data_IF_470238239618
#
_entry.id   IF_470238239618
#
_cell.length_a   1.000
_cell.length_b   1.000
_cell.length_c   1.000
_cell.angle_alpha   90.00
_cell.angle_beta   90.00
_cell.angle_gamma   90.00
#
_symmetry.space_group_name_H-M   'P 1'
#
loop_
_entity.id
_entity.type
_entity.pdbx_description
1 polymer ?
#
# COMPACT_ATOMS: atom_id res chain seq x y z
N UNK A 1 -20.48 -5.35 -0.58
CA UNK A 1 -20.09 -4.63 0.00
C UNK A 1 -19.79 -4.09 1.27
N UNK A 2 -19.29 -3.25 1.77
CA UNK A 2 -19.07 -2.76 3.30
C UNK A 2 -19.72 -1.54 3.86
N UNK A 3 -20.44 -2.06 4.94
CA UNK A 3 -21.27 -0.88 5.52
C UNK A 3 -20.42 -0.01 5.94
N UNK A 4 -20.23 1.33 5.37
CA UNK A 4 -19.66 2.56 5.74
C UNK A 4 -20.04 3.74 6.58
N UNK A 5 -21.25 3.54 7.28
CA UNK A 5 -21.76 4.57 7.50
C UNK A 5 -21.62 5.14 8.67
N UNK A 6 -21.08 4.49 9.44
CA UNK A 6 -20.25 4.76 10.87
C UNK A 6 -19.08 4.87 10.80
N UNK A 7 -18.49 6.21 11.82
CA UNK A 7 -17.48 5.78 12.53
C UNK A 7 -16.77 4.67 12.87
N UNK A 8 -17.22 4.04 13.82
CA UNK A 8 -17.00 2.56 13.81
C UNK A 8 -16.75 1.55 12.77
N UNK A 9 -18.02 1.63 11.95
CA UNK A 9 -17.70 0.65 10.64
C UNK A 9 -16.48 1.38 9.67
N UNK A 10 -16.26 2.39 9.60
CA UNK A 10 -14.64 2.96 9.17
C UNK A 10 -13.24 2.73 9.40
N UNK A 11 -13.47 2.39 10.92
CA UNK A 11 -12.36 2.04 11.46
C UNK A 11 -12.48 0.28 11.56
N UNK A 12 -13.19 0.08 11.61
CA UNK A 12 -13.44 -1.78 11.38
C UNK A 12 -12.52 -1.95 9.73
N UNK A 13 -13.43 -1.43 9.11
CA UNK A 13 -13.14 -1.39 7.36
C UNK A 13 -11.23 -0.87 7.80
N UNK A 14 -10.90 0.04 8.07
CA UNK A 14 -9.23 0.45 8.07
C UNK A 14 -8.27 -1.02 8.38
N UNK A 15 -9.16 -1.52 9.89
CA UNK A 15 -8.36 -2.66 10.19
C UNK A 15 -8.12 -3.64 9.50
N UNK A 16 -8.91 -3.80 8.62
CA UNK A 16 -8.94 -5.34 7.03
C UNK A 16 -7.68 -4.81 6.97
N UNK A 17 -7.50 -3.56 6.26
CA UNK A 17 -6.19 -3.37 5.22
C UNK A 17 -4.77 -3.16 6.13
N UNK A 18 -5.04 -2.79 7.20
CA UNK A 18 -3.76 -2.19 8.52
C UNK A 18 -4.30 -2.66 9.40
N UNK A 19 -4.38 -3.88 10.10
CA UNK A 19 -4.30 -4.24 11.36
C UNK A 19 -3.68 -4.18 12.88
N UNK A 20 -2.16 -3.49 12.23
CA UNK A 20 -1.48 -2.68 13.26
C UNK A 20 -0.96 -1.76 13.58
N UNK A 21 -1.67 -0.86 12.22
CA UNK A 21 -2.21 0.29 12.48
C UNK A 21 -3.49 1.01 12.99
N UNK A 22 -3.60 2.10 13.52
CA UNK A 22 -4.09 3.18 14.32
C UNK A 22 -4.70 4.49 13.84
N UNK A 23 -5.62 4.93 13.43
CA UNK A 23 -6.87 5.74 12.49
C UNK A 23 -7.52 6.64 13.25
N UNK A 24 -7.10 8.19 13.16
CA UNK A 24 -8.26 9.16 13.23
C UNK A 24 -9.04 8.93 12.36
N UNK A 25 -10.19 9.15 12.16
CA UNK A 25 -11.89 9.52 10.75
C UNK A 25 -12.22 10.71 11.15
N UNK A 26 -12.46 11.23 9.92
CA UNK A 26 -13.43 12.30 9.90
C UNK A 26 -13.88 12.34 9.00
N UNK A 27 -15.59 12.85 9.15
CA UNK A 27 -16.74 12.17 7.83
C UNK A 27 -16.21 13.02 6.63
N UNK A 28 -16.34 12.96 5.48
CA UNK A 28 -16.74 13.63 4.72
C UNK A 28 -17.80 13.40 3.45
N UNK A 29 -17.78 14.22 2.37
CA UNK A 29 -19.08 13.77 1.49
C UNK A 29 -18.63 12.67 0.97
N UNK A 30 -19.72 11.73 0.85
CA UNK A 30 -19.25 10.31 0.49
C UNK A 30 -18.18 9.21 1.02
N UNK A 31 -17.89 9.69 2.47
CA UNK A 31 -16.60 9.14 2.53
C UNK A 31 -16.05 9.26 3.86
N UNK A 32 -15.06 9.09 3.95
CA UNK A 32 -14.18 9.48 5.09
C UNK A 32 -12.61 9.69 5.22
N UNK A 33 -12.16 11.20 5.69
CA UNK A 33 -10.72 11.14 5.27
C UNK A 33 -10.70 10.20 6.60
N UNK A 34 -9.12 9.26 6.47
CA UNK A 34 -8.28 8.74 8.03
C UNK A 34 -6.83 9.71 8.02
N UNK A 35 -6.33 9.66 9.06
CA UNK A 35 -5.38 10.14 9.33
C UNK A 35 -4.34 9.02 10.41
N UNK A 36 -3.42 8.53 10.05
CA UNK A 36 -3.06 7.62 10.75
C UNK A 36 -2.35 8.30 12.47
N UNK A 37 -2.86 7.29 13.56
CA UNK A 37 -2.48 8.14 14.59
C UNK A 37 -0.97 7.43 15.07
N UNK A 38 -0.11 8.24 15.50
CA UNK A 38 1.23 8.04 15.75
C UNK A 38 1.69 7.80 17.30
N UNK A 39 2.50 6.83 17.31
CA UNK A 39 2.59 7.28 18.97
C UNK A 39 3.82 8.35 19.44
N UNK A 40 3.82 8.51 20.65
CA UNK A 40 4.89 9.37 20.74
C UNK A 40 6.41 9.32 20.40
N UNK A 41 6.64 8.29 20.62
CA UNK A 41 8.29 7.94 19.52
C UNK A 41 8.55 8.24 18.36
N UNK A 42 7.40 8.12 18.10
CA UNK A 42 6.84 8.27 16.32
C UNK A 42 7.00 9.41 15.80
N UNK A 43 6.47 10.08 16.67
CA UNK A 43 6.36 12.06 16.72
C UNK A 43 7.55 11.94 16.93
N UNK A 44 8.73 11.66 17.90
CA UNK A 44 9.44 12.18 18.63
C UNK A 44 10.96 11.98 17.63
N UNK A 45 10.63 10.83 16.53
CA UNK A 45 11.91 10.36 15.69
C UNK A 45 11.54 11.19 13.33
N UNK A 46 10.34 12.48 14.15
CA UNK A 46 9.65 13.04 12.52
C UNK A 46 9.57 11.95 11.63
N UNK A 47 8.94 11.17 12.14
CA UNK A 47 7.57 10.52 11.26
C UNK A 47 6.33 11.00 11.20
N UNK A 48 5.90 12.51 11.52
CA UNK A 48 4.60 12.97 11.48
C UNK A 48 5.08 13.65 10.30
N UNK A 49 6.07 14.20 9.61
CA UNK A 49 6.66 15.16 8.56
C UNK A 49 6.61 13.88 7.21
N UNK A 50 5.49 14.01 6.58
CA UNK A 50 5.48 13.29 5.36
C UNK A 50 4.12 12.59 5.11
N UNK A 51 3.36 12.41 6.45
CA UNK A 51 2.17 11.55 6.52
C UNK A 51 1.18 11.48 5.44
N UNK A 52 1.21 10.55 4.30
CA UNK A 52 -0.20 10.56 3.80
C UNK A 52 -1.45 10.12 4.34
N UNK A 53 -2.56 10.40 3.97
CA UNK A 53 -3.48 10.48 4.43
C UNK A 53 -4.39 9.77 3.28
N UNK A 54 -5.69 9.13 4.17
CA UNK A 54 -6.22 8.39 3.24
C UNK A 54 -7.65 8.73 3.18
N UNK A 55 -8.87 8.45 2.24
CA UNK A 55 -9.73 8.45 1.97
C UNK A 55 -10.85 6.94 1.76
N UNK A 56 -11.47 6.99 2.61
CA UNK A 56 -12.43 5.59 2.24
C UNK A 56 -13.77 6.23 1.32
N UNK A 57 -13.70 5.65 0.58
CA UNK A 57 -15.13 6.25 -0.43
C UNK A 57 -16.54 4.89 -0.02
N UNK A 58 -17.38 5.74 1.18
CA UNK A 58 -18.08 4.91 1.44
C UNK A 58 -19.32 4.05 0.59
N UNK A 59 -19.32 4.85 -0.77
CA UNK A 59 -20.16 3.83 -1.55
C UNK A 59 -19.46 2.34 -2.44
N UNK A 60 -18.51 2.89 -2.53
CA UNK A 60 -17.80 1.97 -3.23
C UNK A 60 -16.49 0.80 -2.12
N UNK A 61 -16.32 1.24 -1.12
CA UNK A 61 -14.97 0.66 -0.16
C UNK A 61 -13.46 0.68 -0.82
N UNK A 62 -13.55 1.48 -1.65
CA UNK A 62 -12.33 1.76 -2.27
C UNK A 62 -11.39 2.62 -0.89
N UNK A 63 -10.23 2.65 -0.65
CA UNK A 63 -9.30 3.12 -0.03
C UNK A 63 -8.34 4.11 -0.80
N UNK A 64 -8.31 5.31 -0.79
CA UNK A 64 -7.35 5.96 -1.80
C UNK A 64 -5.78 6.68 -0.65
N UNK A 65 -5.02 6.62 -1.28
CA UNK A 65 -4.23 7.21 -0.86
C UNK A 65 -3.71 8.63 -1.31
N UNK A 66 -3.50 9.61 -0.62
CA UNK A 66 -3.20 11.35 -0.99
C UNK A 66 -1.81 10.97 -0.63
N UNK A 67 -1.24 12.47 -0.60
CA UNK A 67 0.03 12.86 -0.62
C UNK A 67 0.06 13.70 1.01
N UNK A 68 1.09 13.91 1.40
CA UNK A 68 1.11 14.53 2.99
C UNK A 68 0.26 16.45 2.76
N UNK A 69 -1.11 16.36 2.01
CA UNK A 69 -1.67 17.43 2.04
C UNK A 69 -2.77 17.35 3.49
N UNK A 70 -2.86 18.66 3.56
CA UNK A 70 -3.77 18.73 4.69
C UNK A 70 -5.30 18.17 4.57
N UNK A 71 -6.23 18.11 5.47
CA UNK A 71 -7.16 16.97 5.58
C UNK A 71 -8.02 17.93 4.73
N UNK A 72 -7.99 19.22 4.92
CA UNK A 72 -9.28 19.90 3.89
C UNK A 72 -9.13 20.09 2.39
N UNK A 73 -7.83 19.51 1.93
CA UNK A 73 -7.44 19.57 0.53
C UNK A 73 -7.58 18.33 0.25
N UNK A 74 -7.23 17.62 1.09
CA UNK A 74 -7.96 15.80 0.61
C UNK A 74 -9.37 15.76 0.28
N UNK A 75 -10.25 16.16 1.62
CA UNK A 75 -11.41 16.03 1.19
C UNK A 75 -12.13 16.88 0.02
N UNK A 76 -11.02 18.25 -0.56
CA UNK A 76 -12.18 18.58 -1.57
C UNK A 76 -11.57 17.92 -2.73
N UNK A 77 -10.35 17.29 -2.88
CA UNK A 77 -10.07 16.67 -4.01
C UNK A 77 -10.90 15.62 -4.07
N UNK A 78 -11.36 14.96 -3.35
CA UNK A 78 -12.16 13.72 -3.09
C UNK A 78 -13.07 14.27 -3.43
N UNK A 79 -13.97 15.27 -3.01
CA UNK A 79 -15.39 15.50 -3.36
C UNK A 79 -15.31 15.91 -4.94
N UNK A 80 -14.55 16.98 -5.71
CA UNK A 80 -14.10 16.83 -6.55
C UNK A 80 -14.14 15.69 -7.55
N UNK A 81 -13.43 14.69 -7.06
CA UNK A 81 -13.42 13.55 -7.77
C UNK A 81 -14.85 12.95 -8.12
N UNK A 82 -15.76 12.50 -6.60
CA UNK A 82 -16.80 12.13 -6.81
C UNK A 82 -18.24 12.73 -7.95
N UNK A 83 -17.44 14.18 -7.72
CA UNK A 83 -18.59 15.27 -8.99
C UNK A 83 -17.82 15.01 -10.31
N UNK A 84 -16.85 14.72 -10.57
CA UNK A 84 -16.70 15.18 -11.45
C UNK A 84 -15.36 13.69 -12.75
N UNK A 85 -15.42 12.71 -11.50
CA UNK A 85 -14.68 11.38 -12.29
C UNK A 85 -13.27 11.51 -12.26
N UNK A 86 -12.56 12.85 -11.99
CA UNK A 86 -11.39 13.15 -12.05
C UNK A 86 -10.16 12.90 -10.73
N UNK A 87 -9.75 11.58 -10.43
CA UNK A 87 -8.94 11.47 -8.93
C UNK A 87 -7.28 12.31 -9.03
N UNK A 88 -7.98 13.69 -8.41
CA UNK A 88 -6.51 14.03 -8.31
C UNK A 88 -5.19 13.97 -7.15
N UNK A 89 -4.82 13.08 -7.42
CA UNK A 89 -3.76 12.62 -6.67
C UNK A 89 -3.94 11.48 -5.47
N UNK A 90 -4.89 10.92 -5.62
CA UNK A 90 -5.47 9.38 -5.03
C UNK A 90 -5.19 8.37 -5.49
N UNK A 91 -4.48 7.67 -5.24
CA UNK A 91 -4.02 6.55 -5.51
C UNK A 91 -5.03 5.14 -4.94
N UNK A 92 -5.52 4.07 -5.46
CA UNK A 92 -5.56 3.08 -5.07
C UNK A 92 -5.72 2.47 -4.48
N UNK A 93 -5.35 2.09 -2.90
CA UNK A 93 -4.15 1.44 -2.17
C UNK A 93 -5.04 0.14 -1.74
N UNK A 94 -6.67 0.11 -1.57
CA UNK A 94 -7.54 -0.84 -1.32
C UNK A 94 -9.11 -1.15 -2.01
N UNK A 95 -9.12 -2.51 -1.76
CA UNK A 95 -8.71 -3.57 -2.19
C UNK A 95 -7.75 -3.52 -3.04
N UNK A 96 -6.63 -4.66 -2.53
CA UNK A 96 -5.67 -4.95 -2.81
C UNK A 96 -6.13 -6.19 -4.23
N UNK A 97 -5.40 -5.55 -5.23
CA UNK A 97 -5.90 -5.84 -6.72
C UNK A 97 -4.86 -7.26 -6.81
N UNK A 98 -3.99 -7.32 -6.20
CA UNK A 98 -2.60 -8.45 -6.70
C UNK A 98 -2.10 -8.97 -5.63
N UNK A 99 -2.35 -10.55 -5.26
CA UNK A 99 -1.00 -10.71 -4.30
C UNK A 99 0.53 -11.28 -5.08
N UNK A 100 1.36 -10.66 -4.52
CA UNK A 100 2.87 -10.55 -5.48
C UNK A 100 3.38 -11.94 -3.92
N UNK A 101 3.93 -12.87 -4.51
CA UNK A 101 5.13 -13.97 -4.25
C UNK A 101 6.29 -13.92 -4.85
N UNK A 102 7.32 -13.78 -3.85
CA UNK A 102 8.83 -14.10 -4.74
C UNK A 102 9.34 -15.08 -3.85
N UNK A 103 10.24 -15.92 -4.52
CA UNK A 103 10.98 -17.11 -3.98
C UNK A 103 12.30 -17.30 -4.66
N UNK A 104 13.69 -17.09 -3.32
CA UNK A 104 14.77 -16.82 -4.14
C UNK A 104 15.13 -18.00 -4.79
N UNK A 105 15.84 -17.61 -6.07
CA UNK A 105 16.33 -19.26 -7.22
C UNK A 105 17.73 -18.73 -7.42
N UNK A 106 18.50 -17.88 -6.69
CA UNK A 106 19.54 -17.83 -6.35
C UNK A 106 20.31 -16.53 -5.92
N UNK A 107 21.34 -16.56 -5.24
CA UNK A 107 21.82 -15.00 -4.36
C UNK A 107 23.41 -15.24 -4.58
N UNK A 108 24.27 -13.95 -4.49
CA UNK A 108 25.30 -13.98 -4.47
C UNK A 108 25.69 -12.57 -3.79
N UNK A 109 26.84 -12.41 -3.84
CA UNK A 109 27.46 -11.28 -2.87
C UNK A 109 26.77 -9.58 -3.15
N UNK A 110 26.27 -9.56 -5.07
CA UNK A 110 26.07 -8.33 -5.19
C UNK A 110 24.81 -8.56 -5.96
N UNK A 111 24.23 -9.66 -6.28
CA UNK A 111 22.84 -9.58 -6.42
C UNK A 111 21.73 -11.12 -5.96
N UNK A 112 20.74 -10.56 -5.76
CA UNK A 112 19.49 -11.37 -5.46
C UNK A 112 18.33 -11.75 -7.11
N UNK A 113 18.16 -12.87 -7.38
CA UNK A 113 16.88 -13.51 -8.43
C UNK A 113 16.15 -14.19 -7.47
N UNK A 114 14.90 -13.35 -7.25
CA UNK A 114 13.95 -14.27 -7.29
C UNK A 114 12.89 -14.85 -8.45
N UNK A 115 12.07 -16.03 -8.52
CA UNK A 115 10.94 -16.37 -9.35
C UNK A 115 9.45 -15.88 -8.86
N UNK A 116 9.80 -13.88 -9.53
CA UNK A 116 7.96 -13.70 -8.72
C UNK A 116 6.62 -14.39 -9.53
N UNK A 117 5.76 -14.34 -8.79
CA UNK A 117 4.39 -14.89 -9.19
C UNK A 117 3.25 -13.67 -8.87
N UNK A 118 2.60 -13.17 -9.97
CA UNK A 118 1.86 -12.31 -9.49
C UNK A 118 0.46 -12.77 -9.86
N UNK A 119 -0.37 -13.15 -8.84
CA UNK A 119 -1.85 -13.07 -8.99
C UNK A 119 -2.83 -12.75 -8.67
N UNK A 120 -4.18 -12.13 -9.70
CA UNK A 120 -5.07 -10.99 -9.86
C UNK A 120 -5.77 -11.51 -8.40
N UNK A 121 -6.52 -10.20 -7.63
CA UNK A 121 -7.08 -10.13 -6.29
C UNK A 121 -8.36 -9.82 -7.15
N UNK A 122 -8.58 -9.58 -8.47
CA UNK A 122 -9.95 -8.89 -8.76
C UNK A 122 -10.95 -10.03 -9.06
N UNK A 123 -12.48 -9.73 -9.24
CA UNK A 123 -13.37 -10.75 -9.92
C UNK A 123 -13.78 -9.63 -10.55
N UNK A 124 -13.43 -10.62 -12.41
CA UNK A 124 -12.90 -12.10 -12.50
C UNK A 124 -11.00 -11.80 -12.22
N UNK A 125 -10.76 -12.90 -11.62
CA UNK A 125 -9.47 -13.06 -11.88
C UNK A 125 -8.79 -12.72 -13.18
N UNK A 126 -7.66 -11.88 -13.18
CA UNK A 126 -6.86 -12.34 -14.12
C UNK A 126 -5.78 -13.31 -14.41
N UNK A 127 -5.18 -14.01 -15.40
CA UNK A 127 -4.48 -15.07 -15.41
C UNK A 127 -3.03 -14.77 -14.67
N UNK A 128 -2.61 -15.70 -13.49
CA UNK A 128 -1.31 -15.37 -13.05
C UNK A 128 -0.71 -15.36 -13.79
N UNK A 129 0.65 -14.40 -13.59
CA UNK A 129 1.79 -14.30 -14.09
C UNK A 129 2.79 -14.14 -13.56
N UNK A 130 4.25 -15.17 -13.83
CA UNK A 130 5.10 -15.25 -13.85
C UNK A 130 5.95 -14.69 -14.49
N UNK A 131 7.23 -14.05 -13.66
CA UNK A 131 8.83 -13.38 -13.88
C UNK A 131 10.09 -13.77 -13.33
N UNK A 132 11.20 -13.69 -13.48
CA UNK A 132 12.21 -13.54 -13.22
C UNK A 132 12.45 -11.80 -12.37
N UNK A 133 13.04 -11.59 -11.50
CA UNK A 133 13.26 -10.27 -10.55
C UNK A 133 14.24 -10.51 -10.24
N UNK A 134 15.14 -9.72 -10.80
CA UNK A 134 16.59 -10.01 -10.20
C UNK A 134 16.52 -8.57 -9.34
N UNK A 135 17.46 -8.25 -8.38
CA UNK A 135 17.55 -7.17 -7.85
C UNK A 135 19.41 -6.65 -7.21
N UNK A 136 19.79 -5.53 -7.33
CA UNK A 136 21.30 -5.59 -6.87
C UNK A 136 20.96 -5.04 -5.66
N UNK A 137 21.75 -5.17 -4.73
CA UNK A 137 21.72 -5.24 -3.33
C UNK A 137 22.27 -4.12 -2.92
N UNK A 138 22.92 -3.43 -3.34
CA UNK A 138 23.89 -2.07 -3.05
C UNK A 138 22.88 -1.04 -3.60
N UNK A 139 22.02 -1.21 -4.33
CA UNK A 139 21.07 0.16 -5.18
C UNK A 139 20.11 0.29 -4.93
N UNK A 140 19.16 -1.33 -5.24
CA UNK A 140 18.19 -1.82 -5.14
C UNK A 140 17.38 -1.41 -6.31
N UNK A 141 18.40 -1.25 -7.38
CA UNK A 141 18.02 -1.67 -9.09
C UNK A 141 17.77 -2.83 -9.01
N UNK A 142 16.33 -2.91 -10.05
CA UNK A 142 15.92 -4.53 -10.09
C UNK A 142 15.01 -4.21 -11.71
N UNK A 143 15.13 -5.68 -12.44
CA UNK A 143 14.45 -5.67 -13.67
C UNK A 143 13.48 -7.12 -13.54
N UNK A 144 12.47 -7.20 -13.52
CA UNK A 144 12.18 -5.83 -15.06
C UNK A 144 12.01 -4.46 -14.39
N UNK A 145 11.66 -3.45 -14.80
CA UNK A 145 11.16 -1.92 -14.21
C UNK A 145 10.23 -2.14 -14.52
N UNK A 146 9.01 -2.45 -13.85
CA UNK A 146 7.52 -2.54 -13.65
C UNK A 146 7.34 -1.96 -12.00
N UNK A 147 6.08 -1.51 -11.77
CA UNK A 147 5.18 -1.32 -10.54
C UNK A 147 5.64 -2.49 -9.09
N UNK A 148 4.88 -3.33 -10.12
CA UNK A 148 4.87 -4.94 -8.94
C UNK A 148 6.38 -5.29 -8.94
N UNK A 149 7.44 -5.39 -9.52
CA UNK A 149 9.10 -5.81 -9.34
C UNK A 149 9.61 -4.65 -8.45
N UNK A 150 8.89 -3.40 -8.33
CA UNK A 150 9.30 -2.16 -7.76
C UNK A 150 8.94 -2.30 -6.12
N UNK A 151 7.30 -3.12 -5.97
CA UNK A 151 6.95 -3.63 -4.61
C UNK A 151 7.76 -4.68 -4.14
N UNK A 152 7.71 -5.75 -5.15
CA UNK A 152 8.60 -6.76 -4.41
C UNK A 152 9.80 -6.57 -4.11
N UNK A 153 10.55 -5.46 -4.71
CA UNK A 153 11.69 -5.22 -4.49
C UNK A 153 11.70 -4.45 -2.76
N UNK A 154 10.95 -3.51 -3.01
CA UNK A 154 10.85 -2.43 -1.57
C UNK A 154 10.00 -3.57 -0.51
N UNK A 155 9.78 -4.40 -0.59
CA UNK A 155 8.80 -5.32 0.23
C UNK A 155 10.11 -6.39 0.94
N UNK A 156 11.01 -7.08 0.05
CA UNK A 156 12.18 -8.12 0.07
C UNK A 156 13.10 -7.39 0.91
N UNK A 157 13.19 -5.76 0.16
CA UNK A 157 14.16 -4.70 0.65
C UNK A 157 13.77 -4.63 2.30
N UNK A 158 12.52 -4.31 3.06
CA UNK A 158 12.35 -4.05 4.17
C UNK A 158 12.62 -5.09 5.05
N UNK A 159 12.12 -6.42 4.28
CA UNK A 159 12.67 -7.84 4.97
C UNK A 159 13.82 -8.15 5.53
N UNK A 160 14.56 -7.94 4.79
CA UNK A 160 16.14 -7.85 5.00
C UNK A 160 16.74 -7.07 6.08
N UNK A 161 16.19 -5.69 5.79
CA UNK A 161 17.08 -4.58 7.21
C UNK A 161 16.05 -5.54 8.25
N UNK A 162 14.91 -5.66 8.70
CA UNK A 162 14.27 -6.41 9.78
C UNK A 162 14.86 -7.79 9.87
N UNK A 163 15.35 -8.40 9.14
CA UNK A 163 16.07 -9.98 9.62
C UNK A 163 17.99 -9.47 9.29
N UNK A 164 18.39 -8.42 9.81
CA UNK A 164 19.96 -8.17 9.70
C UNK A 164 20.56 -8.81 8.41
N UNK A 165 20.12 -8.28 7.39
CA UNK A 165 20.67 -8.37 6.00
C UNK A 165 20.12 -9.69 5.78
N UNK A 166 19.61 -10.46 5.88
CA UNK A 166 19.29 -11.49 5.36
C UNK A 166 18.29 -11.69 4.43
N UNK A 167 18.15 -11.60 2.88
CA UNK A 167 17.26 -11.59 1.87
C UNK A 167 16.04 -12.69 2.45
N UNK A 168 15.00 -12.63 2.36
CA UNK A 168 14.06 -13.69 2.56
C UNK A 168 14.24 -14.70 1.46
N UNK A 169 14.17 -16.22 1.57
CA UNK A 169 13.78 -17.14 1.12
C UNK A 169 12.24 -17.22 0.03
N UNK A 170 11.52 -16.68 0.71
CA UNK A 170 10.11 -16.82 0.45
C UNK A 170 9.53 -15.34 0.80
N UNK A 171 8.82 -14.32 0.40
CA UNK A 171 8.10 -13.03 0.81
C UNK A 171 6.77 -13.32 0.00
N UNK A 172 5.78 -12.23 0.80
CA UNK A 172 4.69 -12.21 -0.09
C UNK A 172 4.03 -11.13 0.54
N UNK A 173 3.66 -10.29 -0.62
CA UNK A 173 2.98 -8.92 -0.38
C UNK A 173 1.89 -8.70 -1.00
N UNK A 174 0.61 -7.68 -0.80
CA UNK A 174 -0.54 -7.22 -1.53
C UNK A 174 -0.96 -5.80 -1.76
N UNK A 175 -0.86 -5.67 -2.96
CA UNK A 175 -0.91 -4.52 -3.53
C UNK A 175 -2.34 -4.29 -4.39
#
# INVERSE_FOLDING_TARGET
>A
MAELETREQALAYLAQMSPTETFHVHPVSKGWVATKVLSPEQMATGQSVGLARLVIDSETGIIYQYPSWSETMVAEAYTTFKETGFNRGGTRIYPYQSRITIQRVREDAQTIVYQMTVESLTDPPEPTQQSQLTIEKATFAHEPRGWLASVATSHAEWLSRQNRGVWPEVATTEV
#
